data_IF_939521526083
#
_entry.id   IF_939521526083
#
_cell.length_a   1.000
_cell.length_b   1.000
_cell.length_c   1.000
_cell.angle_alpha   90.00
_cell.angle_beta   90.00
_cell.angle_gamma   90.00
#
_symmetry.space_group_name_H-M   'P 1'
#
loop_
_entity.id
_entity.type
_entity.pdbx_description
1 polymer ?
#
# COMPACT_ATOMS: atom_id res chain seq x y z
N UNK A 1 -7.44 -47.28 -33.93
CA UNK A 1 -6.11 -47.58 -34.31
C UNK A 1 -5.21 -48.95 -33.66
N UNK A 2 -4.52 -49.50 -34.85
CA UNK A 2 -3.64 -50.86 -34.27
C UNK A 2 -2.55 -50.44 -33.11
N UNK A 3 -2.76 -51.32 -32.07
CA UNK A 3 -1.52 -50.65 -31.10
C UNK A 3 0.22 -51.16 -31.86
N UNK A 4 0.35 -51.41 -33.15
CA UNK A 4 1.64 -51.51 -33.66
C UNK A 4 1.59 -49.87 -34.46
N UNK A 5 0.68 -49.25 -35.00
CA UNK A 5 0.82 -47.84 -35.11
C UNK A 5 0.92 -47.14 -34.31
N UNK A 6 0.64 -47.14 -32.92
CA UNK A 6 1.16 -46.15 -31.73
C UNK A 6 2.40 -46.27 -31.36
N UNK A 7 2.60 -47.76 -31.21
CA UNK A 7 3.84 -48.09 -30.94
C UNK A 7 5.45 -46.92 -31.59
N UNK A 8 5.00 -47.26 -33.14
CA UNK A 8 5.85 -46.74 -34.35
C UNK A 8 5.62 -45.22 -34.47
N UNK A 9 4.41 -44.57 -33.87
CA UNK A 9 4.37 -42.99 -33.94
C UNK A 9 4.95 -42.69 -32.56
N UNK A 10 4.95 -43.64 -31.41
CA UNK A 10 5.74 -42.95 -30.33
C UNK A 10 7.28 -43.45 -30.23
N UNK A 11 7.93 -44.23 -30.96
CA UNK A 11 9.18 -43.86 -31.69
C UNK A 11 9.90 -43.45 -32.32
N UNK A 12 8.74 -42.37 -33.14
CA UNK A 12 9.48 -41.74 -33.90
C UNK A 12 10.45 -40.37 -33.18
N UNK A 13 11.38 -39.97 -33.27
CA UNK A 13 12.47 -39.01 -32.69
C UNK A 13 12.03 -37.56 -32.50
N UNK A 14 10.67 -37.50 -33.08
CA UNK A 14 10.34 -36.25 -32.94
C UNK A 14 9.38 -36.37 -32.31
N UNK A 15 8.78 -37.57 -32.18
CA UNK A 15 7.82 -37.70 -30.73
C UNK A 15 7.87 -37.93 -29.41
N UNK A 16 8.92 -38.83 -29.44
CA UNK A 16 10.50 -39.03 -28.27
C UNK A 16 10.72 -37.54 -27.65
N UNK A 17 11.80 -36.72 -28.47
CA UNK A 17 12.05 -35.66 -28.11
C UNK A 17 10.70 -34.95 -28.02
N UNK A 18 9.86 -34.20 -28.16
CA UNK A 18 8.48 -33.54 -28.01
C UNK A 18 7.93 -34.13 -26.52
N UNK A 19 8.12 -35.21 -26.38
CA UNK A 19 7.49 -35.65 -24.93
C UNK A 19 8.27 -35.52 -23.46
N UNK A 20 9.73 -35.67 -24.01
CA UNK A 20 10.97 -35.33 -23.25
C UNK A 20 10.69 -33.22 -23.26
N UNK A 21 10.40 -32.63 -23.90
CA UNK A 21 10.35 -31.48 -23.62
C UNK A 21 9.37 -31.19 -23.00
N UNK A 22 7.95 -31.61 -23.30
CA UNK A 22 6.82 -31.27 -22.25
C UNK A 22 7.29 -31.96 -21.10
N UNK A 23 7.78 -32.73 -20.32
CA UNK A 23 8.18 -33.23 -19.39
C UNK A 23 9.04 -32.57 -18.64
N UNK A 24 10.24 -31.86 -19.24
CA UNK A 24 11.51 -31.25 -18.93
C UNK A 24 10.88 -29.85 -18.24
N UNK A 25 9.85 -29.19 -19.52
CA UNK A 25 9.14 -28.03 -18.98
C UNK A 25 8.06 -27.96 -17.49
N UNK A 26 7.19 -29.43 -18.01
CA UNK A 26 6.76 -29.67 -16.64
C UNK A 26 6.98 -29.72 -15.30
N UNK A 27 8.05 -30.69 -15.64
CA UNK A 27 9.21 -30.67 -14.25
C UNK A 27 9.37 -29.34 -13.72
N UNK A 28 10.44 -28.68 -14.54
CA UNK A 28 10.88 -26.96 -14.34
C UNK A 28 9.60 -26.12 -13.72
N UNK A 29 8.17 -26.11 -14.78
CA UNK A 29 7.34 -25.61 -13.68
C UNK A 29 6.97 -26.22 -12.40
N UNK A 30 7.11 -27.46 -12.33
CA UNK A 30 6.48 -27.84 -10.52
C UNK A 30 7.23 -27.56 -9.72
N UNK A 31 8.99 -27.33 -10.15
CA UNK A 31 9.75 -27.20 -8.99
C UNK A 31 10.09 -25.68 -8.99
N UNK A 32 9.91 -25.00 -9.70
CA UNK A 32 9.59 -23.48 -9.74
C UNK A 32 8.79 -22.56 -9.44
N UNK A 33 7.60 -23.26 -9.72
CA UNK A 33 6.19 -22.69 -9.30
C UNK A 33 6.59 -22.36 -7.70
N UNK A 34 5.62 -20.93 -7.11
CA UNK A 34 5.52 -20.69 -6.40
C UNK A 34 4.65 -22.10 -5.24
N UNK A 35 4.88 -22.44 -4.23
CA UNK A 35 4.14 -23.46 -3.00
C UNK A 35 2.71 -22.75 -3.07
N UNK A 36 2.13 -22.46 -3.31
CA UNK A 36 0.41 -22.30 -2.64
C UNK A 36 0.70 -22.14 -1.43
N UNK A 37 0.58 -20.95 -0.74
CA UNK A 37 0.16 -21.25 0.93
C UNK A 37 -1.07 -21.72 0.82
N UNK A 38 -1.08 -22.77 1.81
CA UNK A 38 -2.07 -23.86 2.70
C UNK A 38 -2.49 -23.12 3.51
N UNK A 39 -4.12 -22.53 3.17
CA UNK A 39 -4.84 -21.97 4.40
C UNK A 39 -4.61 -22.89 5.21
N UNK A 40 -4.30 -22.27 6.70
CA UNK A 40 -4.45 -23.37 7.99
C UNK A 40 -5.65 -23.92 8.36
N UNK A 41 -6.99 -23.07 7.93
CA UNK A 41 -7.96 -23.01 8.43
C UNK A 41 -9.33 -23.58 7.17
N UNK A 42 -10.03 -24.07 7.41
CA UNK A 42 -11.25 -24.56 6.00
C UNK A 42 -11.69 -22.93 5.90
N UNK A 43 -11.56 -22.47 4.55
CA UNK A 43 -12.43 -21.29 3.54
C UNK A 43 -13.71 -21.65 3.80
N UNK A 44 -14.69 -22.59 4.49
CA UNK A 44 -15.71 -22.57 4.70
C UNK A 44 -16.48 -22.38 5.69
N UNK A 45 -15.25 -22.54 6.52
CA UNK A 45 -15.19 -22.68 8.25
C UNK A 45 -14.07 -21.34 9.08
N UNK A 46 -14.10 -20.61 8.54
CA UNK A 46 -13.43 -20.01 9.24
C UNK A 46 -13.31 -19.19 10.69
N UNK A 47 -14.60 -19.33 11.30
CA UNK A 47 -15.16 -19.41 12.53
C UNK A 47 -15.72 -20.26 13.15
N UNK A 48 -15.21 -20.58 14.64
CA UNK A 48 -16.04 -21.67 15.18
C UNK A 48 -16.79 -20.76 16.73
N UNK A 49 -18.03 -21.55 17.13
CA UNK A 49 -19.16 -21.06 17.90
C UNK A 49 -17.70 -21.06 19.42
N UNK A 50 -17.63 -20.26 19.87
CA UNK A 50 -17.64 -20.39 21.58
C UNK A 50 -18.25 -20.73 22.35
N UNK A 51 -17.34 -21.97 23.21
CA UNK A 51 -19.03 -22.82 23.67
C UNK A 51 -18.95 -22.15 24.84
N UNK A 52 -20.31 -22.24 25.27
CA UNK A 52 -20.88 -21.76 25.94
C UNK A 52 -21.94 -20.10 26.24
N UNK A 53 -21.23 -19.42 24.94
CA UNK A 53 -21.26 -18.11 24.93
C UNK A 53 -22.70 -17.72 23.61
N UNK A 54 -23.29 -18.62 23.46
CA UNK A 54 -24.59 -18.70 22.42
C UNK A 54 -24.27 -18.44 21.27
N UNK A 55 -23.74 -17.16 20.81
CA UNK A 55 -23.38 -17.03 19.14
C UNK A 55 -22.25 -15.65 19.26
N UNK A 56 -21.52 -15.82 20.49
CA UNK A 56 -19.88 -15.43 19.91
C UNK A 56 -19.54 -16.56 19.14
N UNK A 57 -18.37 -15.85 18.21
CA UNK A 57 -17.56 -16.98 16.96
C UNK A 57 -16.06 -16.39 17.41
N UNK A 58 -14.99 -17.37 17.51
CA UNK A 58 -13.68 -17.09 17.51
C UNK A 58 -13.38 -17.19 16.22
N UNK A 59 -12.07 -16.75 15.76
CA UNK A 59 -11.38 -17.80 14.74
C UNK A 59 -11.04 -18.88 14.67
N UNK A 60 -10.87 -20.04 13.44
CA UNK A 60 -10.87 -21.20 14.00
C UNK A 60 -8.86 -21.16 13.83
N UNK A 61 -8.32 -20.32 13.66
CA UNK A 61 -6.64 -20.12 13.77
C UNK A 61 -6.20 -20.51 14.98
N UNK A 62 -6.96 -20.45 15.92
CA UNK A 62 -6.52 -20.44 17.61
C UNK A 62 -6.55 -20.39 18.65
N UNK A 63 -7.29 -21.25 19.50
CA UNK A 63 -7.89 -21.29 21.08
C UNK A 63 -7.55 -19.59 21.87
N UNK A 64 -5.82 -19.28 21.71
CA UNK A 64 -5.30 -18.74 22.17
C UNK A 64 -5.46 -16.90 22.06
N UNK A 65 -4.98 -16.37 22.42
CA UNK A 65 -5.17 -14.79 22.11
C UNK A 65 -3.72 -14.52 22.00
N UNK A 66 -4.06 -14.36 19.84
CA UNK A 66 -2.82 -14.21 19.21
C UNK A 66 -2.49 -12.60 19.35
N UNK A 67 -0.99 -12.01 20.45
CA UNK A 67 -0.70 -10.61 20.58
C UNK A 67 0.07 -10.35 19.25
N UNK A 68 0.87 -11.19 18.75
CA UNK A 68 1.60 -10.87 18.02
C UNK A 68 1.82 -12.23 16.54
N UNK A 69 2.26 -12.40 15.70
CA UNK A 69 2.48 -13.18 14.74
C UNK A 69 3.84 -13.49 14.48
N UNK A 70 4.75 -12.47 15.46
CA UNK A 70 6.22 -12.84 15.49
C UNK A 70 6.55 -11.88 16.62
N UNK A 71 7.54 -12.45 17.27
CA UNK A 71 8.57 -11.81 19.08
C UNK A 71 8.74 -10.89 18.35
N UNK A 72 9.20 -10.34 17.57
CA UNK A 72 9.95 -8.92 16.97
C UNK A 72 8.85 -7.80 16.45
N UNK A 73 7.34 -8.37 16.04
CA UNK A 73 6.90 -7.33 15.32
C UNK A 73 5.56 -7.23 16.15
N UNK A 74 5.37 -5.88 16.95
CA UNK A 74 4.83 -5.17 17.55
C UNK A 74 3.79 -3.99 17.08
N UNK A 75 4.73 -3.19 15.91
CA UNK A 75 3.87 -2.36 15.15
C UNK A 75 3.63 -2.42 13.68
N UNK A 76 3.09 -2.07 13.15
CA UNK A 76 3.28 -1.99 11.52
C UNK A 76 3.90 -1.63 11.20
N UNK A 77 4.74 -0.71 11.49
CA UNK A 77 6.63 -0.09 10.94
C UNK A 77 7.35 -1.31 11.32
N UNK A 78 7.41 -2.04 12.23
CA UNK A 78 7.85 -3.32 12.03
C UNK A 78 7.70 -4.82 11.69
N UNK A 79 6.25 -4.85 11.06
CA UNK A 79 5.96 -5.53 10.27
C UNK A 79 6.15 -5.16 8.47
N UNK A 80 6.30 -4.07 8.37
CA UNK A 80 6.77 -3.71 7.15
C UNK A 80 8.59 -3.86 7.20
N UNK A 81 9.08 -3.43 8.00
CA UNK A 81 10.90 -3.25 8.16
C UNK A 81 11.09 -5.25 8.03
N UNK A 82 10.07 -6.12 8.72
CA UNK A 82 10.69 -7.23 8.77
C UNK A 82 10.11 -8.10 7.32
N UNK A 83 8.98 -7.34 6.00
CA UNK A 83 9.31 -7.33 5.09
C UNK A 83 10.56 -6.91 3.99
N UNK A 84 11.31 -5.87 4.37
CA UNK A 84 12.38 -5.28 3.61
C UNK A 84 13.32 -6.31 4.30
N UNK A 85 13.68 -6.83 5.49
CA UNK A 85 14.61 -7.92 5.91
C UNK A 85 14.55 -9.20 4.79
N UNK A 86 13.46 -9.81 4.82
CA UNK A 86 13.18 -11.04 4.15
C UNK A 86 13.30 -10.68 2.78
N UNK A 87 12.93 -9.60 2.05
CA UNK A 87 13.03 -9.66 0.63
C UNK A 87 13.37 -8.51 -0.13
N UNK A 88 14.12 -7.49 0.97
CA UNK A 88 15.09 -6.87 -0.19
C UNK A 88 14.66 -6.06 -1.30
N UNK A 89 15.51 -6.44 -2.39
CA UNK A 89 15.29 -6.01 -3.90
C UNK A 89 14.75 -6.51 -4.33
N UNK A 90 13.77 -7.95 -4.17
CA UNK A 90 12.19 -7.90 -4.05
C UNK A 90 10.99 -7.23 -4.86
N UNK A 91 10.38 -7.74 -5.55
CA UNK A 91 9.10 -6.91 -5.80
C UNK A 91 8.32 -6.56 -4.56
N UNK A 92 7.83 -5.57 -4.62
CA UNK A 92 6.62 -4.91 -3.31
C UNK A 92 5.85 -4.37 -3.91
N UNK A 93 5.24 -3.23 -4.49
CA UNK A 93 4.66 -2.21 -4.67
C UNK A 93 4.20 -2.25 -6.46
N UNK A 94 3.75 -2.78 -6.72
CA UNK A 94 3.20 -3.00 -8.55
C UNK A 94 1.94 -2.04 -8.82
N UNK A 95 2.46 -1.10 -9.48
CA UNK A 95 1.38 -0.39 -10.78
C UNK A 95 1.50 -0.24 -12.43
N UNK A 96 0.65 -0.27 -12.80
CA UNK A 96 0.26 0.15 -14.33
C UNK A 96 -0.38 1.32 -14.55
N UNK A 97 -0.40 2.14 -15.45
CA UNK A 97 -0.76 3.18 -16.16
C UNK A 97 -1.88 2.95 -16.79
N UNK A 98 -1.90 1.85 -17.56
CA UNK A 98 -3.16 1.44 -17.93
C UNK A 98 -2.82 -0.54 -17.62
N UNK A 99 -4.74 -0.92 -18.03
CA UNK A 99 -5.10 -2.34 -17.74
C UNK A 99 -4.34 -3.24 -18.76
N UNK A 100 -3.86 -2.59 -20.10
CA UNK A 100 -3.09 -3.81 -20.86
C UNK A 100 -1.52 -3.70 -20.62
N UNK A 101 -0.93 -2.72 -19.76
CA UNK A 101 0.58 -2.47 -19.67
C UNK A 101 0.87 -3.75 -18.79
N UNK A 102 1.90 -4.46 -18.58
CA UNK A 102 2.65 -4.63 -18.05
C UNK A 102 2.90 -3.97 -16.50
N UNK A 103 3.36 -4.84 -15.24
CA UNK A 103 3.19 -4.10 -14.17
C UNK A 103 4.66 -3.29 -13.82
N UNK A 104 4.91 -1.99 -13.30
CA UNK A 104 6.18 -1.93 -12.80
C UNK A 104 6.25 -2.19 -11.74
N UNK A 105 7.34 -2.28 -10.64
CA UNK A 105 7.22 -2.73 -9.62
C UNK A 105 8.11 -1.80 -8.83
N UNK A 106 8.07 -1.22 -7.66
CA UNK A 106 9.08 -1.13 -6.66
C UNK A 106 9.72 -2.30 -5.85
N UNK A 107 10.51 -2.27 -5.26
CA UNK A 107 11.52 -3.27 -4.35
C UNK A 107 11.27 -2.67 -3.46
N UNK A 108 10.99 -3.43 -1.67
CA UNK A 108 10.69 -3.39 -0.71
C UNK A 108 11.95 -2.41 -0.04
N UNK A 109 12.95 -2.07 -0.17
CA UNK A 109 14.43 -0.95 -0.31
C UNK A 109 13.59 0.40 -0.77
N UNK A 110 13.73 0.48 -1.90
CA UNK A 110 12.68 1.28 -2.71
C UNK A 110 11.49 2.06 -1.69
N UNK A 111 10.64 0.98 -1.50
CA UNK A 111 9.67 2.00 -0.94
C UNK A 111 10.07 1.97 0.52
N UNK A 112 10.59 1.37 1.47
CA UNK A 112 11.50 1.45 2.54
C UNK A 112 12.41 3.28 2.64
N UNK A 113 13.02 3.68 1.40
CA UNK A 113 13.50 4.58 1.29
C UNK A 113 12.99 5.80 0.57
N UNK A 114 11.20 5.88 0.05
CA UNK A 114 10.78 6.63 -0.50
C UNK A 114 9.86 7.11 1.17
N UNK A 115 9.36 5.93 1.65
CA UNK A 115 8.63 5.83 3.09
C UNK A 115 9.36 6.92 3.80
N UNK A 116 10.49 6.46 3.91
CA UNK A 116 11.31 7.12 4.76
C UNK A 116 11.55 8.82 4.65
N UNK A 117 12.10 8.61 3.17
CA UNK A 117 12.00 10.52 2.58
C UNK A 117 10.96 10.87 3.05
N UNK A 118 9.90 10.63 2.39
CA UNK A 118 8.25 10.93 2.32
C UNK A 118 8.34 11.42 4.32
N UNK A 119 8.00 10.61 4.82
CA UNK A 119 7.63 11.00 6.43
C UNK A 119 8.88 12.57 6.96
N UNK A 120 10.09 11.51 6.59
CA UNK A 120 11.08 12.78 7.62
C UNK A 120 10.73 14.15 6.69
N UNK A 121 9.90 14.27 5.14
CA UNK A 121 9.55 15.67 4.68
C UNK A 121 8.58 15.86 5.69
N UNK A 122 7.96 15.58 5.79
CA UNK A 122 6.89 15.73 6.72
C UNK A 122 7.22 16.50 7.72
N UNK A 123 8.20 15.80 8.65
CA UNK A 123 8.71 16.17 9.98
C UNK A 123 9.60 17.25 9.60
N UNK A 124 10.43 18.00 8.11
CA UNK A 124 11.03 19.11 7.68
C UNK A 124 10.22 20.36 7.62
N UNK A 125 8.68 19.69 7.16
CA UNK A 125 7.58 20.48 7.16
C UNK A 125 6.75 20.90 8.33
N UNK A 126 7.48 20.54 9.60
CA UNK A 126 7.09 21.43 10.88
C UNK A 126 5.26 20.14 11.29
N UNK A 127 5.34 19.05 10.46
CA UNK A 127 4.70 17.83 10.82
C UNK A 127 5.36 17.64 12.66
N UNK A 128 4.73 17.25 13.62
CA UNK A 128 4.58 16.57 14.87
C UNK A 128 4.63 15.31 14.49
N UNK A 129 6.03 14.28 14.67
CA UNK A 129 5.51 13.03 15.27
C UNK A 129 4.56 12.52 16.13
N UNK A 130 4.07 11.33 16.53
CA UNK A 130 3.30 10.68 17.19
C UNK A 130 1.80 10.62 16.89
N UNK A 131 1.30 10.19 17.69
CA UNK A 131 -0.40 9.27 17.58
C UNK A 131 -1.32 10.27 17.37
N UNK A 132 -0.77 11.35 18.20
CA UNK A 132 -1.74 12.54 17.88
C UNK A 132 -2.00 13.26 16.55
N UNK A 133 -0.88 13.08 15.89
CA UNK A 133 -0.62 13.82 14.46
C UNK A 133 -1.70 12.82 13.66
N UNK A 134 -2.78 13.57 12.94
CA UNK A 134 -3.49 13.14 12.01
C UNK A 134 -3.35 13.95 10.51
N UNK A 135 -2.92 12.51 9.69
CA UNK A 135 -2.61 12.72 8.10
C UNK A 135 -3.86 12.64 7.40
N UNK A 136 -4.32 13.28 6.66
CA UNK A 136 -5.69 13.39 5.54
C UNK A 136 -4.90 12.66 4.43
N UNK A 137 -5.44 11.64 4.34
CA UNK A 137 -5.54 10.80 2.84
C UNK A 137 -6.53 11.34 1.60
N UNK A 138 -6.60 11.87 0.40
CA UNK A 138 -7.59 11.69 -0.11
C UNK A 138 -7.18 11.42 -1.84
N UNK A 139 -7.34 10.08 -2.25
CA UNK A 139 -6.27 9.30 -3.35
C UNK A 139 -7.20 8.23 -3.53
N UNK A 140 -7.18 7.91 -4.62
CA UNK A 140 -7.49 6.17 -4.90
C UNK A 140 -5.54 5.38 -4.65
N UNK A 141 -6.22 3.96 -4.52
CA UNK A 141 -5.23 3.41 -4.63
C UNK A 141 -4.22 3.30 -5.55
N UNK A 142 -3.08 4.15 -5.20
CA UNK A 142 -1.68 4.29 -5.54
C UNK A 142 -0.48 3.83 -4.87
N UNK A 143 0.67 4.12 -5.56
CA UNK A 143 1.93 4.01 -4.69
C UNK A 143 1.93 4.69 -3.53
N UNK A 144 1.60 5.85 -4.53
CA UNK A 144 2.19 6.97 -3.07
C UNK A 144 1.59 6.80 -1.88
N UNK A 145 -0.26 6.43 -1.81
CA UNK A 145 -0.91 6.00 -1.14
C UNK A 145 0.31 5.84 0.26
N UNK A 146 0.50 4.46 -0.53
CA UNK A 146 1.06 3.27 0.29
C UNK A 146 2.47 4.30 1.01
N UNK A 147 2.97 4.54 0.49
CA UNK A 147 3.97 5.54 0.77
C UNK A 147 3.75 6.45 1.72
N UNK A 148 2.93 7.01 1.87
CA UNK A 148 2.19 8.60 2.65
C UNK A 148 2.02 7.14 4.28
N UNK A 149 1.49 5.53 3.73
CA UNK A 149 0.90 5.63 5.20
C UNK A 149 2.72 4.88 5.56
N UNK A 150 3.14 4.26 5.36
CA UNK A 150 4.35 3.78 5.65
C UNK A 150 5.49 4.93 6.10
N UNK A 151 5.32 6.13 5.32
CA UNK A 151 5.72 7.00 6.08
C UNK A 151 5.24 7.67 7.15
N UNK A 152 3.92 7.58 7.46
CA UNK A 152 3.18 7.96 8.64
C UNK A 152 3.37 6.96 9.81
N UNK A 153 3.61 5.72 9.63
CA UNK A 153 3.99 4.50 9.93
C UNK A 153 5.09 4.71 11.60
N UNK A 154 6.30 5.22 10.16
CA UNK A 154 7.25 5.27 10.76
C UNK A 154 7.75 6.42 12.33
N UNK A 155 6.88 7.15 11.93
CA UNK A 155 6.64 8.34 13.12
C UNK A 155 5.22 8.69 13.96
N UNK A 156 5.12 7.41 13.95
CA UNK A 156 4.33 7.40 15.15
C UNK A 156 2.60 8.11 14.91
N UNK A 157 2.56 8.51 13.37
CA UNK A 157 1.72 9.38 13.23
C UNK A 157 0.64 8.34 12.06
N UNK A 158 -0.87 8.93 12.38
CA UNK A 158 -2.46 8.40 12.20
C UNK A 158 -2.61 8.71 10.63
N UNK A 159 -3.02 7.99 9.89
CA UNK A 159 -3.24 8.60 8.68
C UNK A 159 -4.95 8.10 8.33
N UNK A 160 -5.81 9.38 7.83
CA UNK A 160 -7.83 9.38 7.62
C UNK A 160 -7.48 9.44 6.63
N UNK A 161 -8.14 8.23 6.16
CA UNK A 161 -8.28 8.06 4.20
C UNK A 161 -9.66 8.99 4.20
N UNK A 162 -9.76 10.06 3.28
CA UNK A 162 -11.38 10.89 2.89
C UNK A 162 -11.73 10.19 1.23
N UNK A 163 -12.57 9.37 1.74
CA UNK A 163 -13.34 8.44 0.60
C UNK A 163 -14.03 9.79 -0.47
N UNK A 164 -13.83 9.37 -1.75
CA UNK A 164 -14.47 10.19 -2.85
C UNK A 164 -16.54 9.78 -2.65
N UNK A 165 -16.95 8.57 -2.26
CA UNK A 165 -17.84 8.38 -2.01
C UNK A 165 -19.20 8.69 -1.55
N UNK A 166 -18.56 9.68 -0.51
CA UNK A 166 -19.03 10.18 0.91
C UNK A 166 -19.28 11.96 0.50
N UNK A 167 -19.05 12.29 -0.82
CA UNK A 167 -18.98 13.64 -1.40
C UNK A 167 -18.29 14.96 -0.02
N UNK A 168 -18.29 16.14 -1.19
CA UNK A 168 -17.41 16.88 -0.33
C UNK A 168 -17.67 17.42 1.27
N UNK A 169 -18.93 17.33 1.45
CA UNK A 169 -19.03 17.93 3.09
C UNK A 169 -18.85 17.31 3.66
N UNK A 170 -19.22 15.50 3.72
CA UNK A 170 -18.23 14.25 4.24
C UNK A 170 -17.05 14.50 4.28
N UNK A 171 -15.77 14.61 3.58
CA UNK A 171 -14.97 15.49 3.99
C UNK A 171 -14.19 16.69 4.96
N UNK A 172 -15.49 17.75 4.15
CA UNK A 172 -14.86 18.80 5.22
C UNK A 172 -15.22 18.34 6.83
N UNK A 173 -16.37 17.49 6.66
CA UNK A 173 -16.69 17.28 8.35
C UNK A 173 -15.25 16.00 9.22
N UNK A 174 -15.07 15.57 8.14
CA UNK A 174 -14.08 14.37 8.36
C UNK A 174 -12.64 15.29 9.04
N UNK A 175 -12.02 16.15 8.02
CA UNK A 175 -11.32 17.20 8.49
C UNK A 175 -11.18 17.85 9.39
N UNK A 176 -12.13 18.35 9.93
CA UNK A 176 -12.59 19.05 11.04
C UNK A 176 -12.90 18.09 12.19
N UNK A 177 -13.39 17.32 12.23
CA UNK A 177 -13.43 16.06 13.40
C UNK A 177 -12.13 15.66 13.92
N UNK A 178 -11.15 14.86 12.61
CA UNK A 178 -10.22 14.81 12.93
C UNK A 178 -8.77 15.72 13.36
N UNK A 179 -9.17 17.09 13.36
CA UNK A 179 -8.09 18.02 13.22
C UNK A 179 -7.27 17.96 12.32
N UNK A 180 -7.62 17.74 10.83
CA UNK A 180 -6.28 17.58 10.05
C UNK A 180 -5.83 18.55 9.44
N UNK A 181 -4.41 19.20 9.84
CA UNK A 181 -3.73 20.35 9.12
C UNK A 181 -3.37 19.94 7.62
N UNK A 182 -2.82 18.73 7.56
CA UNK A 182 -2.62 18.29 5.87
C UNK A 182 -3.01 17.03 5.37
N UNK A 183 -3.61 17.25 4.11
CA UNK A 183 -4.31 16.15 3.18
C UNK A 183 -3.52 16.08 2.06
N UNK A 184 -2.80 14.74 1.86
CA UNK A 184 -1.95 13.94 0.80
C UNK A 184 -3.36 13.48 -0.63
N UNK A 185 -3.12 14.87 -1.30
CA UNK A 185 -4.62 14.30 -2.19
C UNK A 185 -4.07 14.03 -3.99
N UNK A 186 -4.52 13.27 -4.60
CA UNK A 186 -4.64 13.31 -5.88
C UNK A 186 -4.89 14.30 -6.61
N UNK A 187 -4.18 14.34 -7.75
CA UNK A 187 -4.41 15.74 -8.82
C UNK A 187 -5.76 16.37 -8.76
N UNK A 188 -6.60 15.19 -9.06
CA UNK A 188 -8.24 15.08 -9.88
C UNK A 188 -8.75 15.49 -8.70
N UNK A 189 -8.16 15.71 -7.13
CA UNK A 189 -8.82 16.32 -6.05
C UNK A 189 -8.90 17.55 -5.69
N UNK A 190 -7.56 18.02 -6.07
CA UNK A 190 -7.19 19.27 -5.55
C UNK A 190 -8.36 20.30 -5.57
N UNK A 191 -9.17 20.13 -6.85
CA UNK A 191 -10.25 21.07 -7.41
C UNK A 191 -11.35 20.97 -5.98
N UNK A 192 -11.48 20.11 -5.95
CA UNK A 192 -12.52 19.66 -4.84
C UNK A 192 -12.36 20.14 -3.73
N UNK A 193 -10.98 20.05 -2.88
CA UNK A 193 -10.88 20.29 -1.93
C UNK A 193 -10.05 22.00 -1.86
N UNK A 194 -10.08 22.27 -2.49
CA UNK A 194 -9.86 23.56 -2.82
C UNK A 194 -11.02 24.32 -2.58
N UNK A 195 -12.20 23.75 -3.90
CA UNK A 195 -13.54 24.29 -3.90
C UNK A 195 -14.69 24.45 -2.24
N UNK A 196 -14.00 23.70 -1.16
CA UNK A 196 -14.54 23.59 0.03
C UNK A 196 -13.22 23.83 1.02
N UNK A 197 -12.36 24.47 0.28
CA UNK A 197 -11.25 24.64 1.72
C UNK A 197 -11.95 25.78 3.20
N UNK A 198 -12.72 26.68 2.58
CA UNK A 198 -13.40 27.56 3.48
C UNK A 198 -13.95 26.71 4.64
N UNK A 199 -14.52 25.39 4.55
CA UNK A 199 -15.27 24.21 5.89
C UNK A 199 -14.20 23.92 6.10
N UNK A 200 -12.94 23.55 5.79
CA UNK A 200 -12.02 23.14 6.28
C UNK A 200 -10.93 23.94 7.38
N UNK A 201 -11.44 24.10 8.35
CA UNK A 201 -10.68 25.34 9.58
C UNK A 201 -9.32 25.11 9.90
N UNK A 202 -9.20 24.09 10.14
CA UNK A 202 -7.75 23.58 10.84
C UNK A 202 -7.03 22.80 9.48
N UNK A 203 -7.28 23.28 7.99
CA UNK A 203 -6.63 22.48 6.94
C UNK A 203 -5.36 23.28 6.40
N UNK A 204 -3.87 23.45 6.45
CA UNK A 204 -2.95 24.60 6.16
C UNK A 204 -2.03 23.78 5.20
N UNK A 205 -2.30 22.41 4.76
CA UNK A 205 -0.96 22.02 3.32
C UNK A 205 -2.28 20.94 2.95
N UNK A 206 -1.74 21.48 1.16
CA UNK A 206 -2.35 19.84 0.13
C UNK A 206 -0.61 19.14 0.03
N UNK A 207 -0.72 18.31 -0.36
CA UNK A 207 0.35 17.30 -0.61
C UNK A 207 -0.11 16.70 -1.94
N UNK A 208 0.06 17.54 -3.36
CA UNK A 208 -0.38 16.63 -4.15
C UNK A 208 0.26 16.11 -4.70
N UNK A 209 -0.24 14.40 -4.97
CA UNK A 209 0.04 13.55 -6.01
C UNK A 209 0.20 13.43 -7.54
N UNK A 210 1.62 14.39 -8.09
CA UNK A 210 1.42 14.59 -9.23
C UNK A 210 2.96 15.30 -9.10
N UNK A 211 3.33 15.61 -10.48
CA UNK A 211 4.86 16.36 -10.93
C UNK A 211 5.02 17.74 -10.66
N UNK A 212 3.83 18.23 -11.01
CA UNK A 212 3.72 19.94 -10.45
C UNK A 212 2.48 20.31 -9.87
N UNK A 213 2.49 21.47 -9.26
CA UNK A 213 1.42 22.32 -8.64
C UNK A 213 0.88 23.66 -9.86
N UNK A 214 0.02 23.60 -10.13
CA UNK A 214 -0.45 24.69 -11.21
C UNK A 214 -0.20 26.01 -11.08
N UNK A 215 0.03 27.02 -12.04
CA UNK A 215 -0.16 28.56 -10.79
C UNK A 215 -1.64 29.02 -10.31
N UNK A 216 -2.62 28.19 -10.90
CA UNK A 216 -3.75 28.71 -10.59
C UNK A 216 -4.52 27.61 -9.31
N UNK A 217 -3.74 26.53 -9.12
CA UNK A 217 -3.84 25.91 -7.86
C UNK A 217 -2.91 26.42 -7.28
N UNK A 218 -1.73 27.40 -6.86
CA UNK A 218 -1.39 28.28 -6.13
C UNK A 218 -1.46 29.11 -5.91
N UNK A 219 -2.35 29.78 -6.61
CA UNK A 219 -3.16 31.22 -6.43
C UNK A 219 -4.05 30.93 -5.28
N UNK A 220 -5.29 29.79 -5.88
CA UNK A 220 -6.28 29.43 -5.06
C UNK A 220 -6.32 29.25 -3.76
N UNK A 221 -5.53 28.32 -3.60
CA UNK A 221 -4.71 27.82 -2.34
C UNK A 221 -4.29 29.29 -1.31
N UNK A 222 -3.11 29.93 -2.01
CA UNK A 222 -2.98 31.15 -1.15
C UNK A 222 -3.82 32.03 -0.43
N UNK A 223 -5.08 32.51 -1.61
CA UNK A 223 -6.22 32.72 -1.19
C UNK A 223 -7.09 32.29 -0.24
N UNK A 224 -6.90 31.40 0.28
CA UNK A 224 -7.72 30.58 1.70
C UNK A 224 -6.50 30.34 2.32
N UNK A 225 -5.18 30.76 2.31
CA UNK A 225 -3.79 30.56 3.59
C UNK A 225 -3.70 29.08 3.69
N UNK A 226 -3.22 28.58 2.65
CA UNK A 226 -3.10 26.88 2.31
C UNK A 226 -1.64 26.89 1.11
N UNK A 227 -0.66 26.26 1.64
CA UNK A 227 0.13 25.91 0.78
C UNK A 227 -0.48 24.84 0.29
N UNK A 228 -0.15 24.53 -1.25
CA UNK A 228 0.19 23.34 -1.90
C UNK A 228 1.33 23.26 -2.07
N UNK A 229 2.06 21.66 -2.51
CA UNK A 229 3.08 20.92 -2.09
C UNK A 229 3.21 20.07 -2.99
N UNK A 230 4.16 18.83 -3.91
CA UNK A 230 3.97 18.36 -4.74
C UNK A 230 4.45 17.10 -3.53
N UNK A 231 4.00 15.65 -3.88
CA UNK A 231 4.22 14.54 -3.17
C UNK A 231 5.87 14.43 -2.94
N UNK A 232 6.74 14.62 -4.61
CA UNK A 232 7.73 14.49 -4.48
C UNK A 232 8.89 16.20 -4.19
N UNK A 233 8.28 17.29 -3.95
CA UNK A 233 8.84 17.36 -3.16
C UNK A 233 9.30 17.79 -1.48
N UNK A 234 8.14 17.36 -1.03
CA UNK A 234 8.42 15.97 0.64
C UNK A 234 9.39 14.94 0.69
N UNK A 235 9.29 14.31 -0.11
CA UNK A 235 10.57 13.39 -0.13
C UNK A 235 11.47 13.89 -0.63
N UNK A 236 11.80 15.04 -1.46
CA UNK A 236 13.01 15.49 -1.63
C UNK A 236 13.69 16.21 -0.41
N UNK A 237 12.87 17.01 0.04
CA UNK A 237 12.95 17.47 1.65
C UNK A 237 13.49 16.81 2.49
N UNK A 238 12.70 15.55 2.84
CA UNK A 238 12.93 14.25 3.58
C UNK A 238 14.77 13.47 3.29
N UNK A 239 14.79 13.32 1.85
CA UNK A 239 16.04 13.13 1.40
C UNK A 239 17.19 13.79 1.73
N UNK A 240 17.39 15.37 2.02
CA UNK A 240 18.25 16.03 2.63
C UNK A 240 18.37 15.97 4.06
N UNK A 241 17.08 15.86 5.01
CA UNK A 241 16.86 16.19 6.48
C UNK A 241 16.09 14.86 6.69
N UNK A 242 17.09 13.79 6.48
CA UNK A 242 16.52 12.04 7.03
C UNK A 242 16.44 12.07 8.82
N UNK A 243 15.00 11.86 8.67
CA UNK A 243 14.89 11.57 10.94
C UNK A 243 15.46 10.27 10.55
N UNK A 244 15.04 9.74 12.49
CA UNK A 244 15.14 8.53 12.90
C UNK A 244 13.76 8.34 13.36
N UNK A 245 13.06 7.38 13.14
CA UNK A 245 12.26 6.77 13.31
C UNK A 245 11.66 7.01 14.58
N UNK A 246 10.55 7.29 15.05
CA UNK A 246 10.08 6.99 15.97
C UNK A 246 8.83 5.91 16.65
#
# INVERSE_FOLDING_TARGET
MSSENVLKFLSEPTTLASLAAVAAASMMYVTSRPTPLKCPVDPNEQSVEVPGEGRARRTALSEELIEHFYDNVNTLYEGFMRGVQLAGDKPCLGWRKDYDQEYQWLTYNEVDERALCFGSGLLELGVEAGPETFIGIYSQNKVEWVLAEQGCNRFSMVIIPLYDTLGPDACAFIINQARIKITVCDASKVETLLKNVDKCEDLKYIIKIGDSVTEEEQERAKEHGVEIVTFNDIEERGRKAKKEPV
#
